data_IF_927022531276
#
_entry.id   IF_927022531276
#
_cell.length_a   1.000
_cell.length_b   1.000
_cell.length_c   1.000
_cell.angle_alpha   90.00
_cell.angle_beta   90.00
_cell.angle_gamma   90.00
#
_symmetry.space_group_name_H-M   'P 1'
#
loop_
_entity.id
_entity.type
_entity.pdbx_description
1 polymer ?
#
# COMPACT_ATOMS: atom_id res chain seq x y z
N UNK A 1 33.81 -43.24 -76.13
CA UNK A 1 35.24 -42.56 -75.51
C UNK A 1 34.42 -40.92 -76.06
N UNK A 2 33.86 -40.76 -77.34
CA UNK A 2 33.54 -39.45 -77.79
C UNK A 2 32.43 -39.07 -77.05
N UNK A 3 31.33 -39.71 -76.99
CA UNK A 3 29.59 -39.77 -76.16
C UNK A 3 29.85 -39.38 -74.84
N UNK A 4 30.85 -40.39 -74.01
CA UNK A 4 31.12 -39.60 -72.80
C UNK A 4 31.41 -38.34 -72.25
N UNK A 5 32.74 -38.20 -73.43
CA UNK A 5 32.70 -36.84 -72.72
C UNK A 5 32.10 -35.89 -73.59
N UNK A 6 30.99 -35.80 -74.69
CA UNK A 6 30.03 -35.00 -74.53
C UNK A 6 28.93 -34.59 -73.32
N UNK A 7 28.86 -36.27 -73.23
CA UNK A 7 27.64 -36.06 -71.73
C UNK A 7 28.53 -35.05 -70.48
N UNK A 8 30.00 -35.89 -70.38
CA UNK A 8 30.73 -34.89 -68.52
C UNK A 8 30.94 -33.17 -69.28
N UNK A 9 30.76 -32.45 -70.65
CA UNK A 9 30.70 -31.39 -70.97
C UNK A 9 29.48 -30.80 -70.92
N UNK A 10 28.12 -31.16 -71.01
CA UNK A 10 26.72 -30.94 -70.89
C UNK A 10 26.56 -31.05 -69.64
N UNK A 11 26.55 -31.84 -68.61
CA UNK A 11 26.79 -32.05 -67.17
C UNK A 11 27.59 -31.16 -66.84
N UNK A 12 28.75 -30.44 -66.83
CA UNK A 12 29.93 -29.29 -66.81
C UNK A 12 29.05 -28.22 -66.92
N UNK A 13 28.61 -27.97 -68.42
CA UNK A 13 27.78 -26.89 -68.67
C UNK A 13 26.31 -26.76 -67.38
N UNK A 14 25.54 -27.32 -67.16
CA UNK A 14 24.69 -27.55 -66.36
C UNK A 14 25.06 -27.25 -65.08
N UNK A 15 26.33 -27.88 -64.28
CA UNK A 15 26.36 -27.42 -63.29
C UNK A 15 26.70 -25.85 -63.24
N UNK A 16 27.51 -25.12 -64.01
CA UNK A 16 27.89 -23.91 -63.93
C UNK A 16 26.49 -23.10 -63.94
N UNK A 17 25.78 -23.77 -65.24
CA UNK A 17 24.65 -22.59 -64.93
C UNK A 17 23.53 -22.70 -63.27
N UNK A 18 23.62 -23.93 -62.85
CA UNK A 18 23.31 -23.87 -61.29
C UNK A 18 24.01 -23.21 -60.32
N UNK A 19 25.17 -23.53 -60.55
CA UNK A 19 26.49 -22.23 -59.63
C UNK A 19 26.07 -21.02 -59.65
N UNK A 20 25.74 -20.08 -60.96
CA UNK A 20 25.09 -19.05 -61.28
C UNK A 20 24.53 -18.70 -60.39
N UNK A 21 22.91 -19.44 -60.71
CA UNK A 21 22.01 -18.99 -59.95
C UNK A 21 21.83 -19.40 -58.46
N UNK A 22 22.53 -20.03 -57.97
CA UNK A 22 22.66 -20.15 -56.28
C UNK A 22 23.28 -19.07 -56.12
N UNK A 23 24.38 -18.61 -56.62
CA UNK A 23 25.51 -17.42 -56.40
C UNK A 23 24.49 -16.44 -56.98
N UNK A 24 23.68 -16.05 -57.32
CA UNK A 24 22.64 -14.93 -57.37
C UNK A 24 21.54 -14.81 -56.45
N UNK A 25 21.15 -16.14 -55.88
CA UNK A 25 19.85 -16.47 -54.69
C UNK A 25 21.23 -15.73 -53.00
N UNK A 26 21.88 -16.57 -53.23
CA UNK A 26 23.03 -16.24 -51.75
C UNK A 26 23.76 -14.63 -51.81
N UNK A 27 23.54 -14.10 -53.17
CA UNK A 27 23.69 -12.45 -52.95
C UNK A 27 22.14 -11.68 -52.34
N UNK A 28 20.75 -12.05 -52.84
CA UNK A 28 19.62 -11.30 -52.56
C UNK A 28 19.79 -11.98 -51.07
N UNK A 29 19.52 -13.50 -50.87
CA UNK A 29 20.15 -13.42 -49.32
C UNK A 29 20.55 -13.01 -48.25
N UNK A 30 21.44 -12.48 -48.87
CA UNK A 30 22.83 -11.53 -47.85
C UNK A 30 22.68 -10.03 -47.86
N UNK A 31 21.52 -9.43 -48.84
CA UNK A 31 21.32 -8.72 -48.94
C UNK A 31 19.92 -7.80 -47.61
N UNK A 32 19.03 -9.50 -48.12
CA UNK A 32 17.77 -9.11 -46.95
C UNK A 32 18.16 -9.40 -45.55
N UNK A 33 19.23 -10.34 -45.48
CA UNK A 33 19.88 -10.55 -44.37
C UNK A 33 20.59 -9.02 -43.50
N UNK A 34 21.43 -8.56 -44.40
CA UNK A 34 21.63 -7.06 -44.01
C UNK A 34 20.63 -6.10 -43.68
N UNK A 35 19.05 -6.43 -44.39
CA UNK A 35 18.07 -5.11 -44.30
C UNK A 35 17.68 -5.69 -42.67
N UNK A 36 17.17 -7.28 -42.60
CA UNK A 36 16.91 -7.91 -41.12
C UNK A 36 17.98 -7.01 -40.41
N UNK A 37 18.91 -7.61 -39.90
CA UNK A 37 20.33 -6.85 -39.10
C UNK A 37 20.03 -5.62 -38.79
N UNK A 38 19.91 -4.78 -39.69
CA UNK A 38 19.50 -3.29 -39.51
C UNK A 38 18.50 -2.79 -38.65
N UNK A 39 17.18 -3.40 -39.35
CA UNK A 39 15.81 -3.51 -38.63
C UNK A 39 15.83 -3.99 -36.68
N UNK A 40 16.41 -5.02 -36.74
CA UNK A 40 17.18 -5.87 -35.60
C UNK A 40 17.46 -4.87 -34.66
N UNK A 41 18.52 -4.42 -34.88
CA UNK A 41 19.66 -3.18 -34.45
C UNK A 41 18.68 -1.91 -33.91
N UNK A 42 17.78 -1.13 -34.60
CA UNK A 42 16.95 -0.44 -34.31
C UNK A 42 15.51 -0.56 -33.51
N UNK A 43 15.33 -1.88 -33.35
CA UNK A 43 14.30 -2.71 -32.98
C UNK A 43 14.84 -2.74 -31.42
N UNK A 44 15.82 -3.16 -31.29
CA UNK A 44 16.79 -3.14 -29.71
C UNK A 44 16.90 -2.26 -29.43
N UNK A 45 17.40 -1.11 -30.23
CA UNK A 45 17.63 0.01 -29.75
C UNK A 45 16.18 1.13 -29.24
N UNK A 46 14.99 1.14 -29.66
CA UNK A 46 13.67 1.12 -29.58
C UNK A 46 13.23 0.43 -28.16
N UNK A 47 13.21 -0.78 -28.05
CA UNK A 47 12.84 -1.13 -26.92
C UNK A 47 13.75 -1.29 -25.14
N UNK A 48 14.92 -1.31 -26.00
CA UNK A 48 16.03 -0.29 -24.76
C UNK A 48 15.41 0.62 -24.24
N UNK A 49 15.41 2.06 -25.06
CA UNK A 49 15.00 3.20 -24.90
C UNK A 49 13.15 2.93 -24.18
N UNK A 50 12.72 2.21 -24.63
CA UNK A 50 11.36 1.93 -23.95
C UNK A 50 11.46 1.04 -22.39
N UNK A 51 12.51 0.13 -22.50
CA UNK A 51 12.45 -0.35 -21.05
C UNK A 51 12.89 0.98 -20.09
N UNK A 52 14.12 1.98 -20.36
CA UNK A 52 14.40 2.76 -19.66
C UNK A 52 13.18 4.17 -19.07
N UNK A 53 12.16 3.83 -20.52
CA UNK A 53 11.52 5.01 -20.23
C UNK A 53 10.32 4.27 -18.98
N UNK A 54 9.98 3.01 -18.97
CA UNK A 54 9.13 2.17 -18.28
C UNK A 54 9.75 2.66 -16.56
N UNK A 55 11.09 2.28 -16.45
CA UNK A 55 11.55 1.98 -15.64
C UNK A 55 11.09 3.62 -14.39
N UNK A 56 11.64 4.56 -15.41
CA UNK A 56 11.71 6.22 -14.91
C UNK A 56 10.21 6.17 -14.60
N UNK A 57 9.39 5.94 -15.26
CA UNK A 57 7.99 6.55 -14.85
C UNK A 57 7.33 5.26 -14.26
N UNK A 58 7.90 4.27 -13.48
CA UNK A 58 7.60 3.57 -12.62
C UNK A 58 8.09 4.05 -11.00
N UNK A 59 9.48 4.48 -11.37
CA UNK A 59 9.89 5.44 -10.23
C UNK A 59 9.03 6.74 -9.81
N UNK A 60 8.97 7.46 -11.03
CA UNK A 60 7.94 8.52 -11.05
C UNK A 60 6.80 8.04 -10.16
N UNK A 61 5.72 7.55 -10.74
CA UNK A 61 4.53 6.92 -9.99
C UNK A 61 4.92 6.61 -8.18
N UNK A 62 5.92 5.74 -8.26
CA UNK A 62 6.36 5.26 -6.67
C UNK A 62 6.17 6.64 -6.25
N UNK A 63 7.04 7.74 -6.46
CA UNK A 63 7.35 8.79 -5.40
C UNK A 63 5.92 9.31 -5.19
N UNK A 64 5.00 9.76 -6.43
CA UNK A 64 4.16 10.39 -6.70
C UNK A 64 2.51 10.06 -5.84
N UNK A 65 2.78 8.69 -5.66
CA UNK A 65 2.21 7.34 -4.44
C UNK A 65 2.59 7.71 -3.03
N UNK A 66 3.77 7.83 -3.05
CA UNK A 66 3.86 8.40 -1.57
C UNK A 66 4.00 9.41 -1.02
N UNK A 67 3.99 10.83 -2.18
CA UNK A 67 3.45 12.36 -1.89
C UNK A 67 1.81 12.16 -1.60
N UNK A 68 1.47 11.69 -2.58
CA UNK A 68 -0.38 11.77 -2.47
C UNK A 68 -0.90 10.74 -1.12
N UNK A 69 -0.10 9.59 -0.83
CA UNK A 69 -0.67 9.71 0.48
C UNK A 69 -0.19 10.27 1.74
N UNK A 70 0.79 11.09 2.02
CA UNK A 70 1.36 11.52 2.79
C UNK A 70 0.60 13.18 2.78
N UNK A 71 -0.13 13.59 1.59
CA UNK A 71 -0.52 14.77 1.50
C UNK A 71 -2.33 14.12 2.02
N UNK A 72 -2.89 13.40 1.96
CA UNK A 72 -3.61 12.42 2.01
C UNK A 72 -4.19 12.09 3.95
N UNK A 73 -2.63 11.89 4.81
CA UNK A 73 -2.74 12.08 6.09
C UNK A 73 -2.80 13.32 6.62
N UNK A 74 -1.73 14.07 6.17
CA UNK A 74 -1.56 15.49 6.76
C UNK A 74 -2.51 15.80 6.60
N UNK A 75 -4.19 15.77 5.58
CA UNK A 75 -5.08 16.60 5.61
C UNK A 75 -6.02 16.08 6.26
N UNK A 76 -6.13 14.92 6.89
CA UNK A 76 -6.69 13.96 7.78
C UNK A 76 -6.34 14.28 9.47
N UNK A 77 -5.00 14.36 9.30
CA UNK A 77 -4.08 14.85 10.91
C UNK A 77 -5.27 15.28 12.09
N UNK A 78 -6.34 15.88 11.64
CA UNK A 78 -7.05 16.50 12.60
C UNK A 78 -8.54 16.26 12.52
N UNK A 79 -8.57 14.72 11.69
CA UNK A 79 -10.06 14.12 11.60
C UNK A 79 -10.11 12.96 12.62
N UNK A 80 -10.87 12.58 12.90
CA UNK A 80 -11.07 11.71 13.95
C UNK A 80 -12.26 10.84 13.24
N UNK A 81 -12.49 9.43 13.61
CA UNK A 81 -13.35 8.66 12.51
C UNK A 81 -14.10 8.02 14.18
N UNK A 82 -15.47 7.94 13.89
CA UNK A 82 -16.00 7.18 15.39
C UNK A 82 -16.96 5.74 14.51
N UNK A 83 -17.30 4.75 15.32
CA UNK A 83 -18.16 3.98 14.77
C UNK A 83 -18.66 3.43 15.99
N UNK A 84 -20.16 2.97 15.02
CA UNK A 84 -21.12 2.26 16.57
C UNK A 84 -22.07 3.19 16.57
N UNK A 85 -22.50 4.23 16.26
CA UNK A 85 -23.82 5.16 15.94
C UNK A 85 -25.04 4.66 15.48
N UNK A 86 -26.14 4.86 15.99
CA UNK A 86 -27.29 3.95 14.62
C UNK A 86 -27.23 5.18 13.93
N UNK A 87 -27.61 4.80 12.61
CA UNK A 87 -28.21 5.53 11.59
C UNK A 87 -29.26 6.84 12.05
N UNK A 88 -29.41 7.69 11.75
CA UNK A 88 -30.00 8.70 12.13
C UNK A 88 -29.77 10.42 13.66
N UNK A 89 -28.90 9.25 14.49
CA UNK A 89 -28.90 10.10 15.59
C UNK A 89 -28.41 11.30 15.87
N UNK A 90 -28.01 11.78 14.91
CA UNK A 90 -27.69 13.27 14.18
C UNK A 90 -28.62 13.94 14.12
N UNK A 91 -30.19 13.64 13.70
CA UNK A 91 -31.40 14.38 13.55
C UNK A 91 -31.29 15.58 12.46
N UNK A 92 -30.22 15.15 11.66
CA UNK A 92 -29.62 16.10 10.25
C UNK A 92 -28.43 16.82 10.56
N UNK A 93 -28.21 17.31 12.09
CA UNK A 93 -26.73 17.91 12.20
C UNK A 93 -25.68 17.47 12.89
N UNK A 94 -24.95 16.74 12.32
CA UNK A 94 -23.81 15.79 12.71
C UNK A 94 -22.96 16.59 14.12
N UNK A 95 -22.79 17.89 13.27
CA UNK A 95 -21.71 19.28 14.08
C UNK A 95 -22.26 19.30 15.52
N UNK A 96 -23.64 19.69 15.65
CA UNK A 96 -24.31 20.21 16.74
C UNK A 96 -24.40 18.87 17.64
N UNK A 97 -24.74 17.59 16.78
CA UNK A 97 -25.15 16.00 17.94
C UNK A 97 -23.01 15.94 18.67
N UNK A 98 -22.26 16.28 18.32
CA UNK A 98 -20.99 15.88 18.37
C UNK A 98 -20.12 17.36 19.39
N UNK A 99 -21.41 18.84 18.94
CA UNK A 99 -20.57 19.17 20.60
C UNK A 99 -20.81 19.45 21.79
N UNK A 100 -22.55 18.60 21.71
CA UNK A 100 -23.04 17.91 22.74
C UNK A 100 -23.26 16.90 23.82
N UNK A 101 -22.64 15.35 22.96
CA UNK A 101 -22.82 13.98 22.94
C UNK A 101 -21.16 13.26 23.38
N UNK A 102 -20.10 14.41 22.38
CA UNK A 102 -18.81 14.16 22.68
C UNK A 102 -17.94 14.23 24.15
N UNK A 103 -18.55 15.79 24.83
CA UNK A 103 -18.15 15.64 26.12
C UNK A 103 -18.72 14.92 27.27
N UNK A 104 -20.02 14.55 27.36
CA UNK A 104 -20.92 13.82 27.63
C UNK A 104 -19.96 12.40 27.76
N UNK A 105 -19.85 11.75 26.70
CA UNK A 105 -19.49 10.16 26.04
C UNK A 105 -17.97 9.73 27.05
N UNK A 106 -16.92 11.06 26.74
CA UNK A 106 -15.66 10.76 27.23
C UNK A 106 -15.80 11.59 28.48
N UNK A 107 -16.78 11.81 29.06
CA UNK A 107 -16.32 12.20 30.83
C UNK A 107 -15.42 13.42 30.54
N UNK A 108 -15.57 14.07 29.47
CA UNK A 108 -14.76 15.14 29.20
C UNK A 108 -15.07 16.34 30.22
N UNK A 109 -14.33 17.63 31.27
CA UNK A 109 -14.50 18.57 32.13
C UNK A 109 -15.89 19.75 31.37
N UNK A 110 -16.21 19.96 32.44
CA UNK A 110 -17.49 20.83 31.52
C UNK A 110 -16.50 22.39 31.65
N UNK A 111 -17.18 22.74 29.83
CA UNK A 111 -16.15 24.09 29.48
C UNK A 111 -15.38 23.03 28.44
N UNK A 112 -15.29 21.98 28.35
CA UNK A 112 -14.04 21.50 27.06
C UNK A 112 -14.18 21.77 25.85
N UNK A 113 -13.83 23.08 25.00
CA UNK A 113 -14.07 23.82 23.61
C UNK A 113 -13.60 22.52 22.97
N UNK A 114 -14.57 21.97 22.37
CA UNK A 114 -14.19 21.22 20.88
C UNK A 114 -13.54 21.73 19.66
N UNK A 115 -14.32 22.70 19.34
CA UNK A 115 -14.01 23.22 18.15
C UNK A 115 -13.90 22.32 16.96
N UNK A 116 -15.36 21.83 16.44
CA UNK A 116 -15.63 20.65 15.50
C UNK A 116 -15.95 22.19 14.52
N UNK A 117 -14.87 21.57 13.61
CA UNK A 117 -15.15 22.41 11.89
C UNK A 117 -16.18 22.07 11.03
N UNK A 118 -16.37 20.53 11.10
CA UNK A 118 -17.36 20.21 10.55
C UNK A 118 -17.70 18.67 11.07
N UNK A 119 -18.53 18.02 10.81
CA UNK A 119 -19.09 16.68 10.96
C UNK A 119 -19.67 16.37 10.07
N UNK A 120 -19.79 15.06 9.67
CA UNK A 120 -20.25 14.15 8.46
C UNK A 120 -20.55 12.51 8.93
N UNK A 121 -21.36 12.35 8.09
CA UNK A 121 -21.10 10.35 7.92
C UNK A 121 -20.37 10.59 6.32
N UNK A 122 -19.98 9.21 6.74
CA UNK A 122 -18.91 8.26 5.32
C UNK A 122 -20.08 8.23 3.96
N UNK A 123 -19.30 8.75 3.39
CA UNK A 123 -20.55 9.43 1.66
C UNK A 123 -20.72 7.69 1.30
N UNK A 124 -20.44 6.77 1.75
CA UNK A 124 -21.13 5.45 1.42
C UNK A 124 -22.42 5.34 1.63
N UNK A 125 -23.41 4.59 0.42
CA UNK A 125 -24.90 4.14 0.67
C UNK A 125 -25.28 3.94 2.12
N UNK A 126 -26.41 4.71 2.78
CA UNK A 126 -27.36 4.14 3.94
C UNK A 126 -27.31 2.80 3.97
N UNK A 127 -26.79 2.12 4.66
CA UNK A 127 -27.01 0.63 5.23
C UNK A 127 -28.56 0.41 5.16
N UNK A 128 -28.98 -0.95 5.19
CA UNK A 128 -30.24 -1.18 5.53
C UNK A 128 -30.36 -1.66 7.03
N UNK A 129 -31.38 -2.22 7.52
CA UNK A 129 -31.37 -2.56 9.30
C UNK A 129 -31.04 -3.47 9.57
N UNK A 130 -29.96 -3.45 10.33
CA UNK A 130 -29.54 -4.42 10.48
C UNK A 130 -27.88 -4.63 10.51
N UNK A 131 -27.57 -4.03 9.33
CA UNK A 131 -26.07 -3.55 8.77
C UNK A 131 -25.62 -2.58 9.45
N UNK A 132 -24.31 -2.90 9.47
CA UNK A 132 -23.47 -1.97 10.27
C UNK A 132 -23.25 -0.01 9.75
N UNK A 133 -23.57 0.18 10.41
CA UNK A 133 -23.91 1.54 10.60
C UNK A 133 -22.44 2.62 10.23
N UNK A 134 -22.84 3.23 9.26
CA UNK A 134 -21.68 4.04 8.31
C UNK A 134 -20.83 5.17 9.74
N UNK A 135 -19.84 5.03 9.64
CA UNK A 135 -18.77 5.81 10.63
C UNK A 135 -19.17 7.25 10.24
N UNK A 136 -19.17 8.06 11.33
CA UNK A 136 -18.96 9.63 11.69
C UNK A 136 -17.50 10.10 11.35
N UNK A 137 -17.36 10.88 10.61
CA UNK A 137 -16.05 11.84 10.73
C UNK A 137 -16.04 12.96 10.56
N UNK A 138 -15.10 13.17 11.65
CA UNK A 138 -15.29 14.69 12.09
C UNK A 138 -14.33 15.20 12.04
N UNK A 139 -13.89 16.27 11.55
CA UNK A 139 -12.51 17.15 11.53
C UNK A 139 -12.72 18.49 12.56
N UNK A 140 -11.64 18.20 13.28
CA UNK A 140 -11.24 19.62 14.22
C UNK A 140 -10.32 20.59 14.38
N UNK A 141 -10.74 21.78 14.82
CA UNK A 141 -9.93 22.82 14.70
C UNK A 141 -8.52 22.56 15.15
N UNK A 142 -8.05 21.93 16.41
CA UNK A 142 -6.82 21.53 16.87
C UNK A 142 -6.60 20.21 17.31
N UNK A 143 -5.22 20.02 16.49
CA UNK A 143 -4.80 18.55 17.05
C UNK A 143 -4.63 18.04 18.18
N UNK A 144 -4.30 18.75 19.16
CA UNK A 144 -4.49 18.62 20.57
C UNK A 144 -5.67 18.01 21.11
N UNK A 145 -6.84 18.43 20.58
CA UNK A 145 -7.99 18.45 20.71
C UNK A 145 -8.35 16.84 20.59
N UNK A 146 -8.01 16.20 19.46
CA UNK A 146 -7.98 14.85 18.66
C UNK A 146 -7.36 14.16 19.81
N UNK A 147 -6.11 14.56 19.91
CA UNK A 147 -5.13 13.33 20.76
C UNK A 147 -5.79 13.76 22.31
N UNK A 148 -6.38 14.62 22.86
CA UNK A 148 -6.91 14.19 24.23
C UNK A 148 -8.18 13.11 24.25
N UNK A 149 -8.97 13.46 23.00
CA UNK A 149 -10.25 12.90 22.72
C UNK A 149 -10.28 11.39 22.59
N UNK A 150 -9.04 11.12 21.52
CA UNK A 150 -7.94 9.61 21.29
C UNK A 150 -7.56 8.97 22.78
N UNK A 151 -7.13 9.63 23.61
CA UNK A 151 -6.49 8.91 24.77
C UNK A 151 -7.82 9.04 25.38
N UNK A 152 -8.52 9.88 25.72
CA UNK A 152 -9.75 9.51 26.98
C UNK A 152 -10.84 8.70 26.24
N UNK A 153 -11.12 8.23 25.17
CA UNK A 153 -11.59 6.78 24.88
C UNK A 153 -10.68 5.97 25.07
N UNK A 154 -9.56 5.77 24.80
CA UNK A 154 -8.53 4.73 25.01
C UNK A 154 -8.48 4.20 26.61
N UNK A 155 -8.24 5.40 27.91
CA UNK A 155 -8.67 5.57 29.11
C UNK A 155 -10.05 4.79 29.66
N UNK A 156 -11.13 5.18 28.57
CA UNK A 156 -12.27 4.38 29.13
C UNK A 156 -12.18 3.65 29.02
N UNK A 157 -11.99 2.68 28.04
CA UNK A 157 -11.74 1.49 27.65
C UNK A 157 -13.04 1.03 26.80
N UNK A 158 -13.93 0.51 27.07
CA UNK A 158 -15.27 -0.45 26.35
C UNK A 158 -16.13 1.33 26.49
N UNK A 159 -16.38 1.93 25.31
CA UNK A 159 -17.65 2.87 25.43
C UNK A 159 -18.61 2.19 24.72
N UNK A 160 -19.66 2.58 25.44
CA UNK A 160 -21.29 2.01 25.01
C UNK A 160 -22.28 3.42 24.64
N UNK A 161 -23.05 3.49 24.10
CA UNK A 161 -23.89 4.40 23.59
C UNK A 161 -25.35 3.60 22.93
N UNK A 162 -26.46 3.40 23.82
CA UNK A 162 -27.77 3.16 23.34
C UNK A 162 -27.75 1.14 23.66
N UNK A 163 -26.96 1.08 24.08
CA UNK A 163 -26.10 -0.94 24.27
C UNK A 163 -25.43 -1.07 23.29
N UNK A 164 -24.80 0.32 22.00
CA UNK A 164 -24.06 -0.36 20.97
C UNK A 164 -22.54 0.47 21.40
N UNK A 165 -21.73 -0.38 20.94
CA UNK A 165 -19.77 -0.38 21.30
C UNK A 165 -19.76 0.77 20.46
N UNK A 166 -19.13 1.71 20.92
CA UNK A 166 -18.40 2.57 20.35
C UNK A 166 -16.59 2.69 19.86
N UNK A 167 -16.40 2.85 19.07
CA UNK A 167 -15.13 2.85 18.75
C UNK A 167 -14.46 4.14 18.32
N UNK A 168 -13.34 5.03 18.61
CA UNK A 168 -12.38 5.88 18.33
C UNK A 168 -11.52 5.64 17.99
N UNK A 169 -11.21 5.92 16.56
CA UNK A 169 -9.65 5.81 15.36
C UNK A 169 -9.85 7.15 15.03
N UNK A 170 -7.80 7.23 14.90
CA UNK A 170 -7.48 8.70 13.85
C UNK A 170 -8.14 7.86 12.63
N UNK A 171 -8.64 9.22 11.74
CA UNK A 171 -9.00 8.71 10.09
C UNK A 171 -7.37 8.81 9.51
N UNK A 172 -7.02 7.86 8.56
CA UNK A 172 -5.95 7.54 8.31
C UNK A 172 -6.12 6.96 6.76
N UNK A 173 -5.28 7.18 5.84
CA UNK A 173 -5.51 6.99 4.52
C UNK A 173 -5.21 5.35 4.38
N UNK A 174 -5.90 4.70 3.60
CA UNK A 174 -6.08 2.93 3.38
C UNK A 174 -4.59 2.76 3.39
N UNK A 175 -3.77 3.34 2.55
CA UNK A 175 -2.33 3.02 2.41
C UNK A 175 -1.70 2.56 3.94
N UNK A 176 -2.05 3.74 4.82
CA UNK A 176 -1.35 3.80 5.56
C UNK A 176 -1.96 2.64 6.69
N UNK A 177 -3.28 2.42 6.45
CA UNK A 177 -3.94 1.64 7.63
C UNK A 177 -3.69 0.21 7.11
N UNK A 178 -3.13 0.34 5.69
CA UNK A 178 -3.32 -1.75 5.60
C UNK A 178 -1.57 -1.64 5.64
N UNK A 179 -0.55 -0.98 5.82
CA UNK A 179 1.09 -0.89 6.19
C UNK A 179 1.01 -1.15 7.75
N UNK A 180 -0.10 -0.49 8.37
CA UNK A 180 -0.14 -0.72 9.96
C UNK A 180 -0.70 -1.99 10.14
N UNK A 181 -1.55 -2.40 9.58
CA UNK A 181 -2.14 -3.97 9.62
C UNK A 181 -0.98 -4.83 9.92
N UNK A 182 -0.20 -4.77 8.50
CA UNK A 182 1.24 -5.55 8.44
C UNK A 182 2.12 -5.29 9.54
N UNK A 183 2.12 -4.49 10.26
CA UNK A 183 3.39 -4.38 11.50
C UNK A 183 2.46 -4.86 13.03
N UNK A 184 1.49 -5.38 13.33
CA UNK A 184 0.38 -5.66 14.24
C UNK A 184 1.08 -6.91 14.17
N UNK A 185 1.83 -6.64 15.48
CA UNK A 185 2.36 -8.55 16.21
C UNK A 185 1.58 -9.46 16.48
N UNK A 186 1.12 -10.71 15.69
CA UNK A 186 0.62 -11.79 16.52
C UNK A 186 0.39 -11.94 18.01
N UNK A 187 1.52 -12.09 18.63
CA UNK A 187 1.60 -12.13 19.99
C UNK A 187 1.52 -11.37 20.47
N UNK A 188 0.92 -11.85 22.06
CA UNK A 188 0.07 -11.41 23.34
C UNK A 188 1.18 -10.47 24.10
N UNK A 189 1.91 -9.36 23.16
CA UNK A 189 2.83 -8.24 23.52
C UNK A 189 2.62 -7.01 24.01
N UNK A 190 2.36 -6.12 24.89
CA UNK A 190 2.29 -4.87 24.98
C UNK A 190 3.00 -4.02 24.21
N UNK A 191 2.25 -3.71 22.88
CA UNK A 191 2.71 -2.44 21.75
C UNK A 191 1.93 -1.62 21.93
N UNK A 192 2.19 -0.47 21.09
CA UNK A 192 1.91 0.57 20.72
C UNK A 192 2.61 1.02 19.35
N UNK A 193 0.82 2.00 18.64
CA UNK A 193 1.57 1.74 16.73
C UNK A 193 1.73 3.81 16.91
N UNK A 194 2.55 4.15 16.54
CA UNK A 194 2.67 5.43 16.63
C UNK A 194 2.74 5.76 14.93
N UNK A 195 2.40 6.96 14.97
CA UNK A 195 2.46 8.09 13.76
C UNK A 195 4.01 8.02 12.84
N UNK A 196 4.22 7.66 11.59
CA UNK A 196 3.32 6.65 10.61
C UNK A 196 2.57 5.79 10.84
N UNK A 197 3.60 4.82 11.28
CA UNK A 197 3.32 3.30 11.04
C UNK A 197 4.45 2.99 11.89
N UNK A 198 4.89 3.47 12.73
CA UNK A 198 6.27 2.74 14.20
C UNK A 198 5.66 2.06 15.20
N UNK A 199 5.92 0.75 14.92
CA UNK A 199 5.63 0.00 16.01
C UNK A 199 7.04 0.12 17.22
N UNK A 200 6.04 0.15 18.77
CA UNK A 200 6.69 0.01 19.38
C UNK A 200 6.84 -0.84 20.47
N UNK A 201 7.56 -1.81 21.16
CA UNK A 201 7.26 -3.12 21.73
C UNK A 201 7.94 -2.67 22.74
N UNK A 202 7.15 -2.98 23.82
CA UNK A 202 7.74 -2.49 25.84
C UNK A 202 8.20 -4.15 26.03
N UNK A 203 9.48 -4.37 26.03
CA UNK A 203 9.44 -5.66 26.83
C UNK A 203 10.93 -5.53 28.07
N UNK A 204 10.57 -5.66 29.35
CA UNK A 204 11.16 -5.68 31.03
C UNK A 204 11.75 -3.94 30.43
N UNK A 205 10.84 -3.52 30.05
CA UNK A 205 10.68 -2.17 30.71
C UNK A 205 11.40 -1.49 29.57
N UNK A 206 12.50 -1.97 28.53
CA UNK A 206 12.81 -1.55 27.61
C UNK A 206 12.20 -1.46 26.32
N UNK A 207 11.74 -0.46 25.58
CA UNK A 207 11.27 0.20 24.82
C UNK A 207 11.69 0.35 23.27
N UNK A 208 11.51 -1.07 22.48
CA UNK A 208 12.51 -0.84 21.22
C UNK A 208 11.33 -0.78 19.89
N UNK A 209 11.76 0.47 18.86
CA UNK A 209 10.86 0.93 18.02
C UNK A 209 11.31 0.02 16.63
N UNK A 210 10.49 -0.33 16.02
CA UNK A 210 10.11 -1.36 14.44
C UNK A 210 9.14 -0.27 13.35
N UNK A 211 9.91 -0.06 11.83
CA UNK A 211 8.59 0.45 11.16
C UNK A 211 9.06 -0.87 9.95
N UNK A 212 9.35 -2.01 10.02
CA UNK A 212 8.87 -3.15 9.29
C UNK A 212 8.87 -4.49 10.22
N UNK A 213 7.48 -5.09 9.57
CA UNK A 213 7.17 -6.19 10.56
C UNK A 213 7.77 -7.23 10.88
N UNK A 214 8.65 -7.66 9.51
CA UNK A 214 9.73 -8.73 9.28
C UNK A 214 10.94 -8.58 10.89
N UNK A 215 11.23 -6.95 10.92
CA UNK A 215 12.30 -6.37 11.98
C UNK A 215 11.28 -6.56 13.50
N UNK A 216 10.36 -6.35 13.61
CA UNK A 216 9.76 -6.85 14.69
C UNK A 216 9.41 -8.43 14.86
N UNK A 217 9.07 -9.00 14.27
CA UNK A 217 8.80 -10.57 14.38
C UNK A 217 10.30 -11.39 14.61
N UNK A 218 11.15 -11.02 13.92
CA UNK A 218 12.43 -11.33 14.67
C UNK A 218 13.18 -10.99 15.78
N UNK A 219 12.42 -9.78 16.63
CA UNK A 219 12.65 -9.31 17.55
C UNK A 219 11.92 -10.12 18.73
N UNK A 220 10.30 -10.48 18.46
CA UNK A 220 9.33 -10.92 18.94
C UNK A 220 9.93 -12.46 19.22
N UNK A 221 10.58 -13.03 18.17
CA UNK A 221 11.06 -14.41 18.10
C UNK A 221 12.22 -14.47 18.87
N UNK A 222 13.10 -13.97 19.35
CA UNK A 222 14.39 -13.83 20.17
C UNK A 222 13.79 -13.71 21.12
N UNK A 223 12.72 -12.64 21.58
CA UNK A 223 11.87 -12.62 22.89
C UNK A 223 11.44 -14.23 23.75
N UNK A 224 10.95 -14.98 22.46
CA UNK A 224 10.51 -16.18 22.99
C UNK A 224 11.51 -17.51 22.94
N UNK A 225 12.39 -16.99 22.31
CA UNK A 225 13.53 -18.05 22.60
C UNK A 225 14.23 -17.70 24.41
N UNK A 226 14.53 -16.04 24.25
CA UNK A 226 15.22 -16.16 25.80
C UNK A 226 14.66 -16.47 26.77
N UNK A 227 13.06 -16.79 27.06
CA UNK A 227 11.80 -17.41 28.15
C UNK A 227 12.24 -18.75 28.17
N UNK A 228 12.76 -19.66 27.07
CA UNK A 228 12.89 -21.15 27.57
C UNK A 228 14.24 -21.23 27.85
N UNK A 229 15.09 -20.66 28.06
CA UNK A 229 16.32 -20.77 28.80
C UNK A 229 17.10 -20.08 30.11
N UNK A 230 15.78 -20.26 30.94
CA UNK A 230 16.07 -19.66 31.69
C UNK A 230 15.54 -20.60 33.55
N UNK A 231 15.42 -21.79 32.73
CA UNK A 231 15.15 -22.62 33.90
C UNK A 231 16.26 -23.89 33.92
N UNK A 232 17.44 -23.48 34.55
CA UNK A 232 18.13 -24.89 34.90
C UNK A 232 18.92 -23.70 36.74
N UNK A 233 18.31 -24.30 37.36
CA UNK A 233 18.99 -23.94 38.71
C UNK A 233 18.95 -25.95 39.37
N UNK A 234 19.58 -26.40 40.16
CA UNK A 234 20.23 -26.00 41.52
C UNK A 234 21.24 -25.45 42.11
#
# INVERSE_FOLDING_TARGET
>A
ISEDIKMILASSKHISTVIVEIKHGNKDILSRLTTIESHLSDSDGRLAAAEAQITSLTSTVAVLHERLNDQENRACRNNLRILGFTEGVEQGNPTCFWEKTLPALLKQPEGTVLSIEWAHRSLAPRPAPGQRPRPFIIKLLRFSIKKLLLKSAQDLGSLEWERHKILFFPDLSKALQDRRRLLLPEKNIKYGLFYPAILKITWKGETSSFTTAEEAEKFVSALSHSCRGGGEEP
#
